data_IF_190477084237
#
_entry.id   IF_190477084237
#
_cell.length_a   1.000
_cell.length_b   1.000
_cell.length_c   1.000
_cell.angle_alpha   90.00
_cell.angle_beta   90.00
_cell.angle_gamma   90.00
#
_symmetry.space_group_name_H-M   'P 1'
#
loop_
_entity.id
_entity.type
_entity.pdbx_description
1 polymer ?
#
# COMPACT_ATOMS: atom_id res chain seq x y z
N UNK A 1 -36.61 23.20 17.24
CA UNK A 1 -37.38 23.43 16.04
C UNK A 1 -38.80 24.13 16.45
N UNK A 2 -39.33 23.78 17.04
CA UNK A 2 -40.66 23.82 17.04
C UNK A 2 -40.69 25.53 17.97
N UNK A 3 -39.97 25.62 19.14
CA UNK A 3 -39.53 27.26 19.95
C UNK A 3 -39.28 28.00 18.69
N UNK A 4 -38.19 27.73 18.07
CA UNK A 4 -37.78 28.74 17.02
C UNK A 4 -38.96 28.84 16.26
N UNK A 5 -39.61 28.21 15.29
CA UNK A 5 -40.77 28.49 14.73
C UNK A 5 -41.50 29.40 15.25
N UNK A 6 -41.80 29.12 16.45
CA UNK A 6 -43.09 29.96 17.31
C UNK A 6 -42.27 31.34 17.25
N UNK A 7 -41.02 31.82 17.73
CA UNK A 7 -39.93 32.98 17.92
C UNK A 7 -40.18 33.67 16.53
N UNK A 8 -39.83 32.94 15.32
CA UNK A 8 -40.25 33.51 14.02
C UNK A 8 -41.52 33.44 13.25
N UNK A 9 -42.15 32.91 13.71
CA UNK A 9 -43.81 33.38 13.59
C UNK A 9 -43.96 35.03 14.25
N UNK A 10 -42.93 35.26 15.47
CA UNK A 10 -43.70 36.65 15.80
C UNK A 10 -42.97 37.60 15.52
N UNK A 11 -42.01 37.61 14.25
CA UNK A 11 -40.67 38.16 14.09
C UNK A 11 -40.86 38.42 12.99
N UNK A 12 -41.53 37.83 11.83
CA UNK A 12 -42.09 37.91 9.99
C UNK A 12 -42.50 39.32 10.12
N UNK A 13 -41.39 39.94 9.06
CA UNK A 13 -41.99 41.33 8.50
C UNK A 13 -42.46 40.65 7.09
N UNK A 14 -42.99 41.55 6.48
CA UNK A 14 -44.01 41.85 4.92
C UNK A 14 -42.91 41.83 4.25
N UNK A 15 -41.97 41.78 4.11
CA UNK A 15 -40.52 41.96 3.00
C UNK A 15 -39.81 40.49 3.00
N UNK A 16 -39.91 39.60 4.00
CA UNK A 16 -39.55 38.21 4.24
C UNK A 16 -40.59 37.28 3.80
N UNK A 17 -41.85 37.50 3.96
CA UNK A 17 -43.10 37.08 3.28
C UNK A 17 -42.71 37.43 1.77
N UNK A 18 -42.95 38.53 1.80
CA UNK A 18 -43.29 38.92 0.07
C UNK A 18 -41.93 37.71 -0.74
N UNK A 19 -40.34 37.51 -0.24
CA UNK A 19 -39.61 36.85 -0.79
C UNK A 19 -40.04 35.09 -0.57
N UNK A 20 -40.94 35.03 0.06
CA UNK A 20 -40.97 33.42 0.21
C UNK A 20 -42.18 33.45 -0.54
N UNK A 21 -43.41 33.69 -1.36
CA UNK A 21 -44.27 33.79 -2.11
C UNK A 21 -44.64 33.69 -3.49
N UNK A 22 -43.11 33.13 -3.81
CA UNK A 22 -42.25 32.79 -5.24
C UNK A 22 -43.24 31.42 -5.70
N UNK A 23 -43.87 31.04 -5.30
CA UNK A 23 -45.23 29.89 -5.88
C UNK A 23 -46.59 29.92 -5.43
N UNK A 24 -47.11 30.43 -6.57
CA UNK A 24 -48.76 31.01 -6.86
C UNK A 24 -49.35 29.59 -5.70
N UNK A 25 -49.15 28.26 -5.73
CA UNK A 25 -50.09 27.25 -5.91
C UNK A 25 -50.57 26.38 -4.75
N UNK A 26 -50.09 26.45 -3.53
CA UNK A 26 -50.59 26.33 -2.47
C UNK A 26 -51.68 27.25 -1.85
N UNK A 27 -52.94 26.60 -1.78
CA UNK A 27 -53.56 27.34 -0.97
C UNK A 27 -53.87 27.43 0.80
N UNK A 28 -53.95 27.45 1.28
CA UNK A 28 -53.68 27.37 3.37
C UNK A 28 -55.04 27.73 3.76
N UNK A 29 -55.82 26.53 4.52
CA UNK A 29 -56.80 26.87 4.81
C UNK A 29 -57.14 27.93 6.25
N UNK A 30 -56.12 28.49 6.31
CA UNK A 30 -55.89 29.75 7.29
C UNK A 30 -54.87 30.46 7.12
N UNK A 31 -54.83 31.79 7.28
CA UNK A 31 -53.60 32.60 7.56
C UNK A 31 -52.85 31.87 8.58
N UNK A 32 -53.31 31.58 9.82
CA UNK A 32 -52.50 31.10 10.85
C UNK A 32 -51.65 29.76 10.14
N UNK A 33 -52.13 28.72 9.26
CA UNK A 33 -51.44 27.91 8.81
C UNK A 33 -50.21 27.85 7.92
N UNK A 34 -50.40 29.48 7.12
CA UNK A 34 -49.87 30.04 6.04
C UNK A 34 -48.31 30.60 7.09
N UNK A 35 -48.45 31.14 8.08
CA UNK A 35 -47.06 31.99 8.72
C UNK A 35 -46.67 30.90 9.64
N UNK A 36 -47.49 30.12 10.22
CA UNK A 36 -46.87 28.84 10.89
C UNK A 36 -45.91 28.02 9.43
N UNK A 37 -46.13 27.50 8.12
CA UNK A 37 -45.60 27.15 7.17
C UNK A 37 -44.03 27.93 6.50
N UNK A 38 -44.38 29.21 6.78
CA UNK A 38 -43.16 30.31 6.17
C UNK A 38 -42.55 30.37 7.42
N UNK A 39 -42.88 30.60 8.88
CA UNK A 39 -41.29 30.41 9.73
C UNK A 39 -40.78 28.92 9.78
N UNK A 40 -41.90 28.30 9.51
CA UNK A 40 -40.41 26.85 9.61
C UNK A 40 -40.11 26.58 8.35
N UNK A 41 -40.02 27.42 7.19
CA UNK A 41 -39.42 26.82 6.20
C UNK A 41 -38.17 28.26 6.50
N UNK A 42 -38.07 29.17 6.59
CA UNK A 42 -37.24 30.38 7.32
C UNK A 42 -36.53 29.45 7.83
N UNK A 43 -36.73 28.66 9.29
CA UNK A 43 -36.41 28.07 9.92
C UNK A 43 -35.56 26.91 9.73
N UNK A 44 -36.03 26.09 8.41
CA UNK A 44 -35.43 25.16 7.54
C UNK A 44 -33.60 25.78 7.27
N UNK A 45 -34.01 26.51 6.42
CA UNK A 45 -33.15 27.59 5.87
C UNK A 45 -31.84 27.90 6.53
N UNK A 46 -32.29 28.47 7.80
CA UNK A 46 -31.55 29.06 8.48
C UNK A 46 -30.31 27.81 9.06
N UNK A 47 -31.00 27.17 9.64
CA UNK A 47 -30.63 25.62 10.10
C UNK A 47 -29.98 24.91 8.93
N UNK A 48 -30.25 24.85 7.71
CA UNK A 48 -29.59 23.91 6.36
C UNK A 48 -28.41 23.37 6.35
N UNK A 49 -27.42 24.48 6.53
CA UNK A 49 -25.79 24.31 7.12
C UNK A 49 -25.76 23.94 8.70
N UNK A 50 -26.17 24.13 9.76
CA UNK A 50 -25.96 22.99 10.50
C UNK A 50 -26.93 21.75 10.71
N UNK A 51 -27.77 21.55 10.27
CA UNK A 51 -27.81 20.24 10.22
C UNK A 51 -27.13 19.65 9.29
N UNK A 52 -26.90 20.24 7.99
CA UNK A 52 -26.18 19.30 7.13
C UNK A 52 -24.49 19.05 7.65
N UNK A 53 -24.15 19.92 8.66
CA UNK A 53 -23.03 19.60 9.41
C UNK A 53 -23.37 18.13 10.25
N UNK A 54 -24.21 18.25 11.09
CA UNK A 54 -24.62 17.22 11.90
C UNK A 54 -24.99 15.97 11.23
N UNK A 55 -25.65 16.23 9.84
CA UNK A 55 -25.69 14.71 8.84
C UNK A 55 -24.03 14.28 8.65
N UNK A 56 -23.44 15.15 8.20
CA UNK A 56 -22.41 14.74 8.05
C UNK A 56 -21.36 14.29 9.36
N UNK A 57 -21.71 14.22 10.33
CA UNK A 57 -21.02 14.45 11.29
C UNK A 57 -19.98 14.91 11.19
N UNK A 58 -20.31 16.36 11.03
CA UNK A 58 -18.81 17.83 11.20
C UNK A 58 -18.69 18.01 12.29
N UNK A 59 -19.47 18.08 13.38
CA UNK A 59 -19.13 18.49 14.47
C UNK A 59 -17.92 17.36 15.83
N UNK A 60 -17.78 16.38 15.15
CA UNK A 60 -17.10 14.99 15.60
C UNK A 60 -15.83 15.72 15.47
N UNK A 61 -15.07 16.02 16.15
CA UNK A 61 -13.02 16.28 16.04
C UNK A 61 -12.68 14.57 15.68
N UNK A 62 -12.57 13.75 15.07
CA UNK A 62 -12.29 12.57 14.69
C UNK A 62 -10.74 12.22 15.10
N UNK A 63 -10.22 13.33 14.46
CA UNK A 63 -8.65 13.54 14.95
C UNK A 63 -8.42 13.84 16.07
N UNK A 64 -8.91 14.75 16.76
CA UNK A 64 -8.63 14.56 18.51
C UNK A 64 -9.29 12.87 19.29
N UNK A 65 -10.22 12.28 18.61
CA UNK A 65 -10.46 11.40 19.10
C UNK A 65 -9.19 10.43 19.07
N UNK A 66 -8.92 10.00 17.76
CA UNK A 66 -7.98 9.31 17.40
C UNK A 66 -6.54 9.46 18.57
N UNK A 67 -6.03 11.00 19.03
CA UNK A 67 -5.02 11.17 19.57
C UNK A 67 -5.23 10.49 21.16
N UNK A 68 -6.67 11.00 21.63
CA UNK A 68 -6.99 10.65 22.95
C UNK A 68 -6.81 8.95 23.01
N UNK A 69 -7.28 8.33 21.54
CA UNK A 69 -7.19 7.18 21.64
C UNK A 69 -5.54 6.50 21.95
N UNK A 70 -4.68 7.09 20.82
CA UNK A 70 -3.30 6.32 21.30
C UNK A 70 -2.51 7.02 22.87
N UNK A 71 -3.40 7.93 23.35
CA UNK A 71 -3.04 8.17 25.09
C UNK A 71 -3.33 7.46 25.40
N UNK A 72 -4.19 6.32 25.33
CA UNK A 72 -5.31 5.49 26.49
C UNK A 72 -4.42 4.42 25.93
N UNK A 73 -3.91 4.13 25.08
CA UNK A 73 -3.04 2.70 25.00
C UNK A 73 -2.44 2.22 26.04
N UNK A 74 -1.34 3.00 26.35
CA UNK A 74 -0.79 2.41 27.72
C UNK A 74 -1.27 2.29 28.78
N UNK A 75 -2.54 2.22 29.29
CA UNK A 75 -3.45 2.19 30.08
C UNK A 75 -4.27 0.75 29.69
N UNK A 76 -4.20 0.56 28.78
CA UNK A 76 -4.98 -0.52 28.16
C UNK A 76 -4.12 -1.71 27.81
N UNK A 77 -2.78 -1.79 27.32
CA UNK A 77 -1.90 -2.65 27.09
C UNK A 77 -0.59 -2.75 27.68
N UNK A 78 0.08 -3.43 27.95
CA UNK A 78 1.38 -3.56 28.74
C UNK A 78 2.30 -3.64 27.22
N UNK A 79 3.29 -2.21 26.85
CA UNK A 79 4.22 -1.73 26.06
C UNK A 79 5.39 -2.45 26.13
N UNK A 80 5.64 -2.95 26.58
CA UNK A 80 7.07 -3.67 27.17
C UNK A 80 6.95 -4.92 26.28
N UNK A 81 5.60 -5.24 26.07
CA UNK A 81 5.28 -6.66 25.45
C UNK A 81 5.86 -7.03 24.04
N UNK A 82 5.98 -5.50 23.90
CA UNK A 82 6.31 -5.19 22.06
C UNK A 82 7.52 -4.49 21.66
N UNK A 83 8.23 -4.85 22.98
CA UNK A 83 9.76 -3.89 22.83
C UNK A 83 9.53 -2.60 22.63
N UNK A 84 8.46 -1.89 22.91
CA UNK A 84 8.10 -0.21 22.95
C UNK A 84 8.27 0.49 24.17
N UNK A 85 8.99 1.20 23.79
CA UNK A 85 9.21 1.63 25.46
C UNK A 85 8.11 3.38 25.62
N UNK A 86 7.79 3.91 26.69
CA UNK A 86 6.93 4.93 26.62
C UNK A 86 7.27 6.23 25.87
N UNK A 87 8.63 6.35 26.15
CA UNK A 87 8.81 7.41 25.25
C UNK A 87 9.49 7.20 23.70
N UNK A 88 9.46 6.40 23.56
CA UNK A 88 9.30 6.10 21.78
C UNK A 88 7.38 5.77 21.16
N UNK A 89 6.56 5.19 22.46
CA UNK A 89 4.90 5.70 21.30
C UNK A 89 4.65 7.21 21.95
N UNK A 90 5.36 7.93 22.93
CA UNK A 90 5.10 9.44 22.62
C UNK A 90 4.94 10.32 22.10
N UNK A 91 6.54 9.96 21.55
CA UNK A 91 7.13 10.22 19.98
C UNK A 91 6.36 10.25 18.87
N UNK A 92 6.23 8.58 18.70
CA UNK A 92 4.84 8.51 17.91
C UNK A 92 3.75 9.25 17.96
N UNK A 93 3.33 9.64 18.69
CA UNK A 93 1.68 10.32 19.20
C UNK A 93 1.90 11.72 18.69
N UNK A 94 3.23 12.31 18.94
CA UNK A 94 3.48 13.55 18.27
C UNK A 94 3.91 13.52 17.06
N UNK A 95 4.47 12.71 16.34
CA UNK A 95 4.64 12.30 14.90
C UNK A 95 3.23 12.47 14.27
N UNK A 96 2.12 11.77 14.58
CA UNK A 96 1.11 11.67 14.29
C UNK A 96 0.16 12.83 14.43
N UNK A 97 0.23 13.60 15.80
CA UNK A 97 0.05 14.87 15.40
C UNK A 97 0.38 16.07 14.68
N UNK A 98 1.66 16.00 14.38
CA UNK A 98 2.34 16.78 13.18
C UNK A 98 1.70 16.89 11.88
N UNK A 99 2.10 15.59 11.68
CA UNK A 99 0.85 14.90 10.24
C UNK A 99 -0.21 15.21 9.67
N UNK A 100 -0.70 15.35 11.06
CA UNK A 100 -2.43 15.48 11.42
C UNK A 100 -2.90 17.03 10.53
N UNK A 101 -1.71 18.00 11.36
CA UNK A 101 -1.78 19.65 11.07
C UNK A 101 -1.32 19.78 9.47
N UNK A 102 -0.50 18.86 8.95
CA UNK A 102 0.31 18.57 7.78
C UNK A 102 -0.95 18.17 6.63
N UNK A 103 -2.42 17.52 7.13
CA UNK A 103 -2.86 16.95 6.15
C UNK A 103 -2.66 15.35 5.60
N UNK A 104 -2.29 15.17 6.63
CA UNK A 104 -1.02 13.80 6.31
C UNK A 104 -1.49 12.67 7.23
N UNK A 105 -1.37 11.11 6.81
CA UNK A 105 -1.63 10.13 7.60
C UNK A 105 -0.66 8.97 7.26
N UNK A 106 -0.13 8.02 8.25
CA UNK A 106 0.49 7.08 7.55
C UNK A 106 -0.42 5.81 7.04
N UNK A 107 0.13 5.04 5.73
CA UNK A 107 -0.52 4.09 5.89
C UNK A 107 -1.13 2.89 7.19
N UNK A 108 0.32 2.98 7.57
CA UNK A 108 -0.26 2.31 9.11
C UNK A 108 -1.63 2.73 10.04
N UNK A 109 -1.73 3.82 10.26
CA UNK A 109 -2.24 4.60 11.00
C UNK A 109 -3.95 5.00 10.04
N UNK A 110 -3.97 4.20 8.74
CA UNK A 110 -5.20 4.50 8.33
C UNK A 110 -6.41 3.43 8.85
N UNK A 111 -6.23 2.24 8.89
CA UNK A 111 -7.36 1.15 9.30
C UNK A 111 -7.48 1.67 10.98
N UNK A 112 -6.70 2.17 11.70
CA UNK A 112 -7.24 1.87 12.99
C UNK A 112 -8.28 3.42 13.17
N UNK A 113 -7.44 4.41 12.26
CA UNK A 113 -7.89 5.46 12.22
C UNK A 113 -9.77 5.50 11.82
N UNK A 114 -9.94 4.67 10.50
CA UNK A 114 -10.98 4.58 9.62
C UNK A 114 -11.68 3.55 10.47
N UNK A 115 -11.36 2.76 11.79
CA UNK A 115 -12.13 1.83 12.33
C UNK A 115 -12.47 2.91 13.68
N UNK A 116 -11.80 3.83 14.13
CA UNK A 116 -12.29 4.68 15.27
C UNK A 116 -13.72 5.25 14.59
N UNK A 117 -13.41 5.96 13.14
CA UNK A 117 -14.40 7.15 12.76
C UNK A 117 -15.53 6.02 12.48
N UNK A 118 -15.73 4.75 12.11
CA UNK A 118 -16.56 4.09 12.00
C UNK A 118 -17.60 3.84 13.25
N UNK A 119 -16.44 3.62 14.53
CA UNK A 119 -17.23 3.17 15.84
C UNK A 119 -17.97 4.71 16.18
N UNK A 120 -17.44 5.67 15.71
CA UNK A 120 -17.82 7.22 16.49
C UNK A 120 -19.20 7.58 15.41
N UNK A 121 -19.21 7.29 14.51
CA UNK A 121 -20.09 8.08 13.43
C UNK A 121 -21.16 6.72 12.96
N UNK A 122 -21.08 5.65 13.17
CA UNK A 122 -21.67 4.62 12.86
C UNK A 122 -21.19 3.62 11.93
N UNK A 123 -21.60 2.84 11.82
CA UNK A 123 -20.86 1.54 11.06
C UNK A 123 -21.79 1.72 9.73
N UNK A 124 -20.52 1.81 8.69
CA UNK A 124 -21.07 1.54 6.87
C UNK A 124 -20.58 0.24 6.65
N UNK A 125 -21.17 -0.39 7.16
CA UNK A 125 -21.06 -2.18 6.57
C UNK A 125 -21.21 -2.28 5.33
N UNK A 126 -20.95 -2.77 3.95
CA UNK A 126 -22.06 -3.17 2.68
C UNK A 126 -21.75 -5.00 3.13
N UNK A 127 -23.23 -4.93 3.36
CA UNK A 127 -23.78 -6.18 3.62
C UNK A 127 -24.46 -6.90 2.18
N UNK A 128 -24.19 -6.34 0.97
CA UNK A 128 -24.83 -6.48 -0.49
C UNK A 128 -23.25 -7.52 -0.82
N UNK A 129 -21.69 -6.90 -0.46
CA UNK A 129 -20.72 -7.89 -0.70
C UNK A 129 -20.75 -9.01 -0.67
N UNK A 130 -20.72 -10.06 -1.75
CA UNK A 130 -21.00 -11.82 -1.53
C UNK A 130 -19.34 -11.89 -1.58
N UNK A 131 -18.56 -11.53 -2.02
CA UNK A 131 -17.05 -11.70 -2.49
C UNK A 131 -15.81 -10.87 -2.49
N UNK A 132 -14.60 -10.88 -1.72
CA UNK A 132 -13.71 -10.11 -1.74
C UNK A 132 -12.73 -11.05 -1.99
N UNK A 133 -12.05 -10.28 -2.88
CA UNK A 133 -10.53 -10.73 -3.72
C UNK A 133 -9.57 -10.04 -2.88
N UNK A 134 -8.43 -10.47 -2.11
CA UNK A 134 -7.60 -9.53 -1.79
C UNK A 134 -5.79 -10.45 -2.23
N UNK A 135 -5.48 -9.77 -2.98
CA UNK A 135 -4.17 -9.91 -3.61
C UNK A 135 -2.91 -9.31 -3.00
N UNK A 136 -1.65 -10.27 -2.47
CA UNK A 136 -0.41 -9.64 -2.10
C UNK A 136 -0.70 -9.39 -0.53
N UNK A 137 -1.46 -10.36 -0.16
CA UNK A 137 -2.06 -10.11 1.74
C UNK A 137 -0.72 -10.44 2.42
N UNK A 138 0.32 -10.98 2.04
CA UNK A 138 2.07 -10.23 3.23
C UNK A 138 1.66 -8.87 3.58
N UNK A 139 1.20 -8.22 2.12
CA UNK A 139 1.50 -6.83 2.52
C UNK A 139 0.51 -5.89 3.65
N UNK A 140 -0.97 -7.06 3.73
CA UNK A 140 -1.43 -6.32 5.02
C UNK A 140 -0.96 -6.62 6.34
N UNK A 141 -1.65 -6.04 6.86
CA UNK A 141 -1.33 -6.28 8.61
C UNK A 141 -2.77 -6.82 8.83
N UNK A 142 -2.53 -7.85 9.87
CA UNK A 142 -3.65 -8.32 10.71
C UNK A 142 -5.04 -7.45 10.85
N UNK A 143 -4.62 -6.11 11.21
CA UNK A 143 -5.63 -5.46 11.49
C UNK A 143 -6.24 -4.73 10.47
N UNK A 144 -5.42 -5.38 9.29
CA UNK A 144 -6.02 -4.29 7.54
C UNK A 144 -7.56 -5.37 7.42
N UNK A 145 -6.77 -6.49 7.30
CA UNK A 145 -7.76 -7.83 7.48
C UNK A 145 -9.17 -8.07 8.34
N UNK A 146 -8.69 -7.63 9.36
CA UNK A 146 -9.88 -7.31 10.45
C UNK A 146 -10.99 -6.36 10.15
N UNK A 147 -10.67 -5.11 9.63
CA UNK A 147 -11.16 -3.84 9.27
C UNK A 147 -11.70 -4.30 7.83
N UNK A 148 -11.38 -5.16 7.28
CA UNK A 148 -11.97 -5.98 5.56
C UNK A 148 -12.95 -6.32 6.08
N UNK A 149 -12.56 -7.62 7.06
CA UNK A 149 -13.72 -8.71 7.49
C UNK A 149 -14.77 -7.62 8.22
N UNK A 150 -14.68 -6.65 9.09
CA UNK A 150 -15.65 -5.22 9.78
C UNK A 150 -16.75 -4.72 8.76
N UNK A 151 -16.36 -4.22 7.82
CA UNK A 151 -16.59 -3.75 6.47
C UNK A 151 -17.39 -4.83 5.81
N UNK A 152 -17.02 -6.08 5.66
CA UNK A 152 -17.67 -7.02 4.37
C UNK A 152 -18.19 -7.86 5.02
N UNK A 153 -19.33 -7.95 6.27
CA UNK A 153 -19.03 -9.31 7.20
C UNK A 153 -20.19 -10.28 6.19
N UNK A 154 -20.28 -10.39 5.16
CA UNK A 154 -21.32 -11.70 4.70
C UNK A 154 -20.41 -11.82 3.31
N UNK A 155 -19.11 -11.46 2.97
CA UNK A 155 -18.48 -11.73 1.78
C UNK A 155 -17.78 -12.92 2.39
N UNK A 156 -17.42 -14.09 1.01
CA UNK A 156 -16.46 -15.03 1.14
C UNK A 156 -15.26 -14.00 0.75
N UNK A 157 -13.87 -14.29 1.25
CA UNK A 157 -12.56 -13.90 1.17
C UNK A 157 -11.88 -14.88 0.14
N UNK A 158 -11.57 -14.43 -0.57
CA UNK A 158 -10.00 -15.15 -1.41
C UNK A 158 -9.12 -13.80 -0.94
N UNK A 159 -8.39 -15.07 -0.94
CA UNK A 159 -6.77 -14.15 -0.24
C UNK A 159 -5.64 -14.82 -0.81
N UNK A 160 -5.39 -14.01 -1.94
CA UNK A 160 -3.84 -14.73 -2.52
C UNK A 160 -2.51 -14.12 -2.19
N UNK A 161 -1.63 -14.40 -1.88
CA UNK A 161 0.10 -13.68 -1.61
C UNK A 161 1.05 -14.94 -1.26
N UNK A 162 2.28 -14.23 -1.95
CA UNK A 162 3.16 -15.09 -1.98
C UNK A 162 4.57 -14.12 -0.56
N UNK A 163 3.96 -15.65 0.84
CA UNK A 163 4.69 -14.75 1.87
C UNK A 163 6.27 -14.79 2.01
N UNK A 164 6.59 -15.20 0.91
CA UNK A 164 8.51 -14.80 0.84
C UNK A 164 8.64 -13.62 0.38
N UNK A 165 7.39 -12.50 -0.44
CA UNK A 165 7.68 -11.44 -1.00
C UNK A 165 6.93 -10.28 -0.15
N UNK A 166 6.89 -10.31 1.53
CA UNK A 166 6.54 -9.46 2.00
C UNK A 166 8.02 -8.17 2.30
N UNK A 167 7.63 -7.15 1.64
CA UNK A 167 8.24 -6.02 2.20
C UNK A 167 7.73 -5.05 2.82
N UNK A 168 6.56 -4.85 3.38
CA UNK A 168 6.50 -3.90 4.12
C UNK A 168 6.23 -4.28 5.53
N UNK A 169 5.63 -5.81 6.17
CA UNK A 169 5.41 -6.33 7.44
C UNK A 169 6.57 -7.08 7.51
N UNK A 170 7.35 -6.70 8.74
CA UNK A 170 8.23 -7.61 9.45
C UNK A 170 8.14 -9.07 10.30
N UNK A 171 6.64 -8.96 9.96
CA UNK A 171 6.48 -10.12 10.50
C UNK A 171 6.82 -11.70 9.79
N UNK A 172 6.92 -12.93 10.43
CA UNK A 172 7.17 -14.14 9.46
C UNK A 172 5.95 -14.51 9.04
N UNK A 173 6.42 -15.21 7.70
CA UNK A 173 4.79 -16.27 6.97
C UNK A 173 3.99 -16.52 8.10
N UNK A 174 4.60 -17.53 8.61
CA UNK A 174 3.76 -18.24 9.59
C UNK A 174 3.33 -17.54 10.72
N UNK A 175 3.68 -16.59 11.10
CA UNK A 175 2.64 -15.51 12.38
C UNK A 175 1.33 -14.75 11.54
N UNK A 176 1.98 -14.69 10.27
CA UNK A 176 0.70 -13.65 9.53
C UNK A 176 -0.81 -14.88 9.05
N UNK A 177 -0.30 -16.30 8.93
CA UNK A 177 -1.09 -17.51 8.54
C UNK A 177 -1.91 -17.92 9.87
N UNK A 178 -0.82 -17.85 11.12
CA UNK A 178 -1.41 -18.34 12.29
C UNK A 178 -2.83 -17.03 12.69
N UNK A 179 -2.65 -15.80 12.18
CA UNK A 179 -3.44 -14.60 12.57
C UNK A 179 -4.54 -14.70 12.00
N UNK A 180 -4.37 -14.95 10.07
CA UNK A 180 -5.29 -15.02 9.23
C UNK A 180 -6.51 -15.97 10.10
N UNK A 181 -6.03 -17.26 10.43
CA UNK A 181 -6.74 -18.48 11.37
C UNK A 181 -7.56 -17.95 12.07
N UNK A 182 -7.11 -17.36 12.78
CA UNK A 182 -8.23 -16.53 14.05
C UNK A 182 -8.92 -15.52 13.62
N UNK A 183 -8.43 -14.30 12.34
CA UNK A 183 -9.91 -13.99 11.81
C UNK A 183 -10.83 -14.66 11.47
N UNK A 184 -10.73 -15.83 10.95
CA UNK A 184 -11.54 -16.53 10.22
C UNK A 184 -11.71 -17.54 11.26
N UNK A 185 -13.06 -18.76 10.75
CA UNK A 185 -13.37 -19.53 10.88
C UNK A 185 -12.46 -20.87 10.28
N UNK A 186 -11.80 -21.52 11.45
CA UNK A 186 -10.98 -22.74 10.40
C UNK A 186 -11.68 -23.47 9.85
N UNK A 187 -12.92 -24.15 10.38
CA UNK A 187 -13.98 -25.40 9.94
C UNK A 187 -14.53 -24.36 8.36
N UNK A 188 -14.10 -23.40 8.27
CA UNK A 188 -14.45 -22.26 6.50
C UNK A 188 -13.29 -21.93 6.29
N UNK A 189 -12.23 -22.72 5.97
CA UNK A 189 -11.28 -21.56 5.58
C UNK A 189 -10.33 -22.55 4.95
N UNK A 190 -10.08 -23.03 3.94
CA UNK A 190 -8.99 -24.07 3.14
C UNK A 190 -7.60 -22.92 2.67
N UNK A 191 -7.03 -23.84 2.37
CA UNK A 191 -5.47 -22.75 2.52
C UNK A 191 -4.78 -24.16 1.73
N UNK A 192 -4.48 -23.16 0.25
CA UNK A 192 -4.22 -24.37 -0.47
C UNK A 192 -2.77 -23.54 -1.02
N UNK A 193 -1.08 -24.30 -0.83
CA UNK A 193 0.06 -23.90 -1.24
C UNK A 193 -0.09 -24.33 -2.37
N UNK A 194 0.60 -23.45 -3.58
CA UNK A 194 1.14 -23.47 -4.89
C UNK A 194 2.53 -23.34 -5.01
N UNK A 195 3.29 -24.43 -5.44
CA UNK A 195 4.09 -24.95 -4.90
C UNK A 195 5.49 -24.43 -6.55
N UNK A 196 4.45 -24.53 -7.34
CA UNK A 196 4.98 -24.48 -8.80
C UNK A 196 5.05 -22.83 -9.85
N UNK A 197 6.08 -22.84 -9.83
CA UNK A 197 6.85 -21.46 -10.30
C UNK A 197 6.62 -21.64 -11.91
N UNK A 198 5.73 -20.57 -12.31
CA UNK A 198 5.20 -20.91 -14.16
C UNK A 198 6.06 -19.34 -15.07
N UNK A 199 6.42 -18.61 -14.37
CA UNK A 199 7.00 -16.94 -14.32
C UNK A 199 7.77 -17.17 -14.99
N UNK A 200 9.02 -17.51 -13.93
CA UNK A 200 10.41 -17.42 -14.47
C UNK A 200 10.85 -18.68 -15.37
N UNK A 201 12.38 -18.86 -15.72
CA UNK A 201 12.80 -19.94 -16.22
C UNK A 201 13.51 -20.58 -15.26
N UNK A 202 13.57 -21.83 -15.49
CA UNK A 202 13.88 -22.84 -15.02
C UNK A 202 15.51 -22.25 -14.09
N UNK A 203 16.10 -21.72 -14.60
CA UNK A 203 17.37 -20.98 -14.28
C UNK A 203 17.08 -20.25 -13.28
N UNK A 204 16.18 -19.21 -13.47
CA UNK A 204 16.05 -18.21 -12.67
C UNK A 204 15.38 -18.74 -11.41
N UNK A 205 14.44 -19.42 -11.51
CA UNK A 205 13.72 -19.66 -10.33
C UNK A 205 14.79 -20.94 -9.30
N UNK A 206 15.36 -21.12 -10.12
CA UNK A 206 16.40 -22.58 -9.47
C UNK A 206 17.43 -21.39 -8.82
N UNK A 207 17.85 -20.05 -9.28
CA UNK A 207 18.76 -19.64 -8.33
C UNK A 207 17.93 -18.86 -7.12
N UNK A 208 16.69 -18.17 -7.43
CA UNK A 208 16.25 -17.28 -6.75
C UNK A 208 15.48 -17.80 -5.11
N UNK A 209 15.20 -19.35 -5.21
CA UNK A 209 14.96 -19.94 -4.44
C UNK A 209 15.69 -19.76 -3.08
N UNK A 210 16.75 -20.10 -3.54
CA UNK A 210 18.13 -20.39 -2.66
C UNK A 210 18.88 -18.91 -1.96
N UNK A 211 17.94 -17.93 -2.05
CA UNK A 211 18.17 -16.35 -2.12
C UNK A 211 17.19 -16.77 -0.24
N UNK A 212 16.18 -17.51 -0.56
CA UNK A 212 14.98 -17.78 0.45
C UNK A 212 15.83 -18.89 1.76
N UNK A 213 14.90 -18.61 2.72
CA UNK A 213 15.51 -20.06 4.09
C UNK A 213 15.00 -20.87 3.87
N UNK A 214 13.32 -20.99 2.68
CA UNK A 214 13.03 -22.19 2.94
C UNK A 214 12.50 -22.51 1.34
N UNK A 215 12.79 -21.98 0.39
CA UNK A 215 13.03 -21.85 -0.72
C UNK A 215 13.03 -23.17 -1.43
N UNK A 216 13.49 -24.10 -1.01
CA UNK A 216 13.70 -25.72 -1.03
C UNK A 216 12.10 -26.16 -1.59
N UNK A 217 11.25 -25.87 -1.25
CA UNK A 217 10.01 -26.00 -1.58
C UNK A 217 9.05 -25.84 -2.92
N UNK A 218 9.61 -24.53 -3.48
CA UNK A 218 9.53 -23.95 -4.43
C UNK A 218 10.07 -24.89 -6.32
N UNK A 219 9.24 -25.44 -6.82
CA UNK A 219 9.76 -26.25 -8.13
C UNK A 219 9.57 -25.13 -9.21
N UNK A 220 10.46 -25.32 -9.99
CA UNK A 220 10.35 -24.43 -11.09
C UNK A 220 9.32 -25.50 -12.64
N UNK A 221 9.09 -24.94 -13.46
CA UNK A 221 8.72 -25.21 -14.57
C UNK A 221 9.71 -25.60 -15.65
N UNK A 222 9.57 -26.27 -16.03
CA UNK A 222 10.73 -26.68 -17.39
C UNK A 222 10.68 -25.46 -18.33
N UNK A 223 11.11 -24.58 -18.22
CA UNK A 223 11.04 -23.39 -19.32
C UNK A 223 12.52 -23.19 -19.27
N UNK A 224 13.47 -23.32 -20.54
CA UNK A 224 14.66 -22.70 -19.95
C UNK A 224 15.27 -21.46 -20.22
N UNK A 225 16.05 -20.89 -19.89
CA UNK A 225 16.75 -19.78 -20.85
C UNK A 225 18.04 -19.33 -19.81
N UNK A 226 18.81 -18.04 -20.30
CA UNK A 226 20.23 -17.99 -19.64
C UNK A 226 20.13 -18.29 -17.83
N UNK A 227 21.52 -18.37 -17.28
CA UNK A 227 21.76 -18.58 -16.18
C UNK A 227 21.78 -16.98 -15.63
N UNK A 228 21.42 -16.62 -14.27
CA UNK A 228 21.49 -15.20 -14.00
C UNK A 228 23.03 -15.05 -13.31
N UNK A 229 23.37 -13.61 -13.97
CA UNK A 229 24.88 -13.05 -14.32
C UNK A 229 25.04 -12.45 -13.32
N UNK A 230 26.36 -12.36 -12.23
CA UNK A 230 27.11 -11.52 -11.08
C UNK A 230 28.05 -10.77 -12.17
N UNK A 231 27.81 -9.13 -12.70
CA UNK A 231 28.97 -8.37 -12.99
C UNK A 231 29.49 -7.96 -11.91
N UNK A 232 30.66 -8.38 -11.42
CA UNK A 232 31.58 -7.64 -10.03
C UNK A 232 32.61 -6.54 -10.95
N UNK A 233 32.71 -5.08 -10.56
CA UNK A 233 33.27 -3.94 -11.15
C UNK A 233 33.99 -3.47 -10.11
N UNK A 234 34.82 -2.45 -10.34
CA UNK A 234 35.92 -2.22 -9.36
C UNK A 234 35.89 -0.67 -9.08
N UNK A 235 34.58 -0.14 -10.03
CA UNK A 235 34.30 1.12 -9.81
C UNK A 235 32.85 1.58 -10.56
N UNK A 236 32.07 2.42 -9.74
CA UNK A 236 30.91 2.85 -10.52
C UNK A 236 30.41 3.07 -11.60
N UNK A 237 31.74 3.56 -12.64
CA UNK A 237 32.19 3.87 -13.94
C UNK A 237 31.86 2.76 -14.76
N UNK A 238 32.91 1.41 -14.57
CA UNK A 238 32.51 0.23 -15.00
C UNK A 238 31.51 -0.56 -15.13
N UNK A 239 30.50 -0.35 -13.50
CA UNK A 239 29.01 -0.71 -13.62
C UNK A 239 28.36 -0.40 -14.44
N UNK A 240 28.37 1.64 -14.50
CA UNK A 240 27.68 1.97 -15.76
C UNK A 240 28.07 1.39 -16.82
N UNK A 241 29.29 0.69 -17.44
CA UNK A 241 29.77 0.38 -18.55
C UNK A 241 29.12 -0.81 -18.73
N UNK A 242 29.29 -1.59 -17.90
CA UNK A 242 28.49 -2.93 -18.07
C UNK A 242 26.52 -2.73 -18.17
N UNK A 243 26.32 -2.22 -17.54
CA UNK A 243 24.75 -1.72 -17.60
C UNK A 243 24.57 -1.29 -19.02
N UNK A 244 25.33 -0.36 -19.51
CA UNK A 244 25.17 -0.03 -20.99
C UNK A 244 25.47 -1.51 -21.89
N UNK A 245 26.07 -2.47 -21.80
CA UNK A 245 26.67 -3.37 -22.97
C UNK A 245 25.03 -4.32 -22.25
N UNK A 246 24.89 -4.28 -20.82
CA UNK A 246 23.67 -5.11 -20.83
C UNK A 246 22.29 -4.85 -21.74
N UNK A 247 22.04 -3.51 -21.20
CA UNK A 247 20.73 -2.88 -21.96
C UNK A 247 21.29 -2.72 -23.50
N UNK A 248 22.04 -2.84 -24.13
CA UNK A 248 22.64 -2.90 -25.88
C UNK A 248 22.04 -4.61 -26.29
N UNK A 249 22.59 -5.10 -25.74
CA UNK A 249 22.20 -6.75 -25.81
C UNK A 249 20.60 -7.30 -25.75
N UNK A 250 19.82 -6.52 -24.69
CA UNK A 250 18.16 -6.75 -24.35
C UNK A 250 17.45 -5.81 -25.19
N UNK A 251 18.04 -4.60 -25.94
CA UNK A 251 17.08 -3.77 -27.04
C UNK A 251 17.76 -4.74 -28.01
N UNK A 252 18.73 -5.59 -28.75
CA UNK A 252 19.12 -6.28 -29.66
C UNK A 252 17.87 -6.95 -29.48
N UNK A 253 17.50 -7.93 -28.64
CA UNK A 253 16.57 -8.88 -28.28
C UNK A 253 14.95 -8.86 -27.77
N UNK A 254 15.01 -7.43 -28.28
CA UNK A 254 13.55 -6.48 -27.77
C UNK A 254 13.00 -6.90 -26.69
N UNK A 255 13.73 -6.98 -25.85
CA UNK A 255 13.41 -7.39 -23.74
C UNK A 255 13.01 -6.31 -23.27
N UNK A 256 11.96 -6.36 -22.77
CA UNK A 256 11.11 -5.22 -22.05
C UNK A 256 12.26 -5.41 -20.48
N UNK A 257 13.50 -4.50 -20.17
CA UNK A 257 13.99 -4.60 -19.23
C UNK A 257 14.10 -3.77 -18.06
N UNK A 258 14.09 -3.94 -16.85
CA UNK A 258 13.63 -3.52 -15.62
C UNK A 258 15.21 -3.28 -14.80
N UNK A 259 15.02 -1.79 -14.79
CA UNK A 259 16.97 -1.69 -13.74
C UNK A 259 16.21 -1.56 -12.59
N UNK A 260 16.05 -2.46 -11.78
CA UNK A 260 15.77 -2.33 -10.28
C UNK A 260 16.75 -1.74 -8.88
N UNK A 261 16.33 -0.90 -8.46
CA UNK A 261 17.28 -0.16 -7.13
C UNK A 261 16.48 -0.61 -6.33
N UNK A 262 17.45 -0.26 -5.21
CA UNK A 262 16.81 -0.32 -3.66
C UNK A 262 16.16 0.96 -3.18
N UNK A 263 16.12 2.22 -3.64
CA UNK A 263 15.92 3.55 -3.24
C UNK A 263 15.07 4.25 -4.49
N UNK A 264 14.10 5.15 -4.34
CA UNK A 264 13.84 6.11 -5.41
C UNK A 264 14.93 6.62 -6.05
N UNK A 265 16.11 7.28 -4.82
CA UNK A 265 16.81 8.07 -4.57
C UNK A 265 18.15 7.65 -6.07
N UNK A 266 18.24 6.27 -5.88
CA UNK A 266 19.34 5.18 -6.34
C UNK A 266 18.52 5.29 -8.01
N UNK A 267 17.56 5.17 -8.16
CA UNK A 267 16.96 5.10 -9.53
C UNK A 267 17.01 6.35 -10.40
N UNK A 268 16.72 7.77 -9.45
CA UNK A 268 16.81 8.78 -9.76
C UNK A 268 18.07 8.94 -10.76
N UNK A 269 18.88 8.47 -10.00
CA UNK A 269 20.70 8.74 -10.47
C UNK A 269 21.05 7.84 -11.34
N UNK A 270 20.43 6.27 -11.37
CA UNK A 270 20.63 5.80 -12.60
C UNK A 270 20.12 6.13 -13.61
N UNK A 271 18.80 6.55 -13.69
CA UNK A 271 17.93 7.27 -14.84
C UNK A 271 19.09 8.61 -15.67
N UNK A 272 19.62 9.20 -14.39
CA UNK A 272 20.29 10.70 -14.96
C UNK A 272 21.65 10.44 -15.32
N UNK A 273 22.43 9.27 -15.15
CA UNK A 273 23.84 8.93 -16.13
C UNK A 273 23.37 8.06 -17.15
N UNK A 274 21.85 7.47 -17.54
CA UNK A 274 21.57 7.16 -18.82
C UNK A 274 21.27 7.78 -19.27
N UNK A 275 20.57 9.03 -19.37
CA UNK A 275 20.56 10.16 -19.70
C UNK A 275 21.41 10.33 -20.16
N UNK A 276 22.59 11.01 -19.37
CA UNK A 276 24.09 11.77 -19.67
C UNK A 276 24.63 10.95 -20.92
N UNK A 277 24.26 9.36 -20.97
CA UNK A 277 25.21 8.84 -21.99
C UNK A 277 24.44 8.28 -23.20
N UNK A 278 22.86 9.47 -23.28
CA UNK A 278 22.43 8.87 -24.44
C UNK A 278 21.80 7.72 -24.40
N UNK A 279 21.07 6.85 -23.26
CA UNK A 279 20.76 5.52 -23.39
C UNK A 279 19.23 6.06 -22.93
N UNK A 280 18.10 5.71 -23.93
CA UNK A 280 16.94 6.02 -23.28
C UNK A 280 16.38 4.93 -22.15
N UNK A 281 15.63 5.46 -21.40
CA UNK A 281 15.42 4.82 -20.32
C UNK A 281 14.18 5.48 -19.61
N UNK A 282 13.15 5.08 -19.14
CA UNK A 282 12.16 5.97 -18.42
C UNK A 282 12.13 5.42 -16.49
N UNK A 283 12.26 6.64 -16.08
CA UNK A 283 12.13 6.38 -14.82
C UNK A 283 10.30 6.54 -14.18
N UNK A 284 10.43 5.46 -13.45
CA UNK A 284 8.98 5.04 -12.53
C UNK A 284 9.42 5.72 -11.24
N UNK A 285 8.53 6.46 -10.85
CA UNK A 285 8.73 7.44 -9.92
C UNK A 285 7.54 7.14 -9.24
N UNK A 286 6.34 7.07 -9.30
CA UNK A 286 5.08 6.58 -8.73
C UNK A 286 4.78 5.21 -9.35
N UNK A 287 3.32 4.99 -8.55
CA UNK A 287 2.91 3.51 -9.20
C UNK A 287 1.43 4.34 -10.12
N UNK A 288 1.39 5.01 -9.91
CA UNK A 288 0.31 5.50 -11.31
C UNK A 288 0.84 6.11 -12.58
N UNK A 289 2.20 5.76 -12.70
CA UNK A 289 2.70 6.11 -13.81
C UNK A 289 2.75 4.75 -14.72
N UNK A 290 2.29 5.37 -16.05
CA UNK A 290 2.09 4.12 -17.14
C UNK A 290 3.50 3.96 -17.65
N UNK A 291 3.86 2.20 -17.62
CA UNK A 291 4.51 1.43 -18.23
C UNK A 291 4.60 1.58 -19.87
N UNK A 292 5.85 1.69 -19.98
CA UNK A 292 5.91 1.63 -22.08
C UNK A 292 7.20 0.63 -21.80
N UNK A 293 6.99 0.21 -23.19
CA UNK A 293 7.83 -0.94 -23.69
C UNK A 293 9.68 -0.61 -23.81
N UNK A 294 10.51 -1.10 -23.34
CA UNK A 294 11.84 -0.97 -23.57
C UNK A 294 12.56 -0.97 -22.00
N UNK A 295 13.33 0.38 -21.89
CA UNK A 295 14.19 0.40 -20.36
C UNK A 295 13.34 1.27 -19.55
N UNK A 296 13.14 0.34 -18.56
CA UNK A 296 12.55 1.06 -17.42
C UNK A 296 13.32 0.88 -16.01
N UNK A 297 13.72 2.38 -14.97
CA UNK A 297 14.25 2.47 -13.95
C UNK A 297 13.44 2.73 -12.95
N UNK A 298 13.43 1.48 -11.68
CA UNK A 298 12.29 1.89 -10.55
C UNK A 298 12.97 1.19 -9.05
N UNK A 299 12.11 1.89 -8.43
CA UNK A 299 12.66 1.60 -7.21
C UNK A 299 11.86 -0.02 -6.80
N UNK A 300 12.48 -0.80 -5.80
CA UNK A 300 12.25 -1.84 -5.60
C UNK A 300 10.68 -1.98 -5.53
N UNK A 301 10.12 -1.08 -4.35
CA UNK A 301 8.61 -1.30 -3.97
C UNK A 301 7.10 -1.21 -5.30
N UNK A 302 8.02 -0.08 -6.33
CA UNK A 302 7.18 -0.08 -7.65
C UNK A 302 7.81 -1.24 -8.48
N UNK A 303 8.35 -2.13 -8.12
CA UNK A 303 8.45 -3.23 -9.15
C UNK A 303 7.57 -4.59 -8.57
N UNK A 304 7.24 -4.59 -7.61
CA UNK A 304 5.87 -5.15 -6.85
C UNK A 304 5.08 -5.58 -7.88
N UNK A 305 4.47 -6.51 -8.00
CA UNK A 305 3.30 -7.14 -8.67
C UNK A 305 3.52 -7.00 -10.34
N UNK A 306 4.73 -6.14 -10.86
CA UNK A 306 5.42 -6.42 -12.41
C UNK A 306 5.76 -7.89 -12.74
N UNK A 307 5.88 -7.77 -13.98
CA UNK A 307 6.96 -8.80 -14.69
C UNK A 307 7.66 -7.88 -15.80
N UNK A 308 8.93 -8.56 -16.13
CA UNK A 308 9.99 -7.79 -17.05
C UNK A 308 10.72 -9.25 -17.29
N UNK A 309 10.41 -9.26 -19.36
CA UNK A 309 11.27 -10.11 -19.57
C UNK A 309 12.88 -10.25 -19.16
N UNK A 310 13.51 -8.84 -18.93
CA UNK A 310 14.43 -8.90 -18.08
C UNK A 310 15.03 -8.15 -16.78
N UNK A 311 15.60 -8.06 -16.19
CA UNK A 311 16.15 -7.30 -15.00
C UNK A 311 17.32 -7.65 -14.38
N UNK A 312 17.23 -6.14 -14.57
CA UNK A 312 19.46 -5.68 -13.63
C UNK A 312 18.83 -5.25 -12.31
N UNK A 313 19.31 -6.36 -11.56
CA UNK A 313 19.15 -5.81 -10.09
C UNK A 313 20.44 -4.95 -9.82
N UNK A 314 20.34 -3.51 -9.40
CA UNK A 314 21.34 -2.66 -9.51
C UNK A 314 21.72 -2.97 -7.97
N UNK A 315 23.11 -2.68 -7.72
CA UNK A 315 23.93 -2.32 -6.52
C UNK A 315 23.82 -3.34 -5.49
N UNK A 316 23.82 -5.01 -5.87
CA UNK A 316 23.92 -5.58 -4.92
C UNK A 316 25.09 -6.17 -4.43
N UNK A 317 25.34 -5.12 -3.70
CA UNK A 317 27.00 -4.84 -3.00
C UNK A 317 26.83 -5.35 -1.51
N UNK A 318 27.35 -5.60 -0.29
CA UNK A 318 27.26 -5.90 1.03
C UNK A 318 27.34 -4.72 1.49
N UNK A 319 27.54 -3.67 0.89
CA UNK A 319 27.59 -2.05 1.65
C UNK A 319 25.77 -1.99 0.92
N UNK A 320 25.42 -2.33 0.26
CA UNK A 320 23.80 -2.08 0.50
C UNK A 320 23.13 -3.04 0.72
N UNK A 321 23.41 -4.35 0.63
CA UNK A 321 22.20 -5.36 1.16
C UNK A 321 22.77 -6.52 1.97
N UNK A 322 23.07 -6.03 3.25
CA UNK A 322 23.62 -6.80 4.44
C UNK A 322 22.85 -7.20 5.51
N UNK A 323 21.54 -6.62 5.43
CA UNK A 323 20.34 -7.08 6.42
C UNK A 323 19.54 -8.57 6.30
N UNK A 324 19.50 -9.18 7.38
CA UNK A 324 18.64 -10.21 6.90
C UNK A 324 17.69 -10.24 6.22
N UNK A 325 16.83 -9.05 6.89
CA UNK A 325 15.53 -8.73 6.74
C UNK A 325 15.11 -8.15 5.67
N UNK A 326 16.23 -7.79 4.41
CA UNK A 326 16.62 -7.56 3.27
C UNK A 326 16.73 -8.85 2.00
N UNK A 327 16.41 -10.09 2.68
CA UNK A 327 16.67 -11.38 1.68
C UNK A 327 15.27 -11.28 0.76
N UNK A 328 13.90 -10.77 1.58
CA UNK A 328 12.70 -10.89 0.81
C UNK A 328 12.56 -9.94 -0.34
N UNK A 329 13.46 -8.53 0.06
CA UNK A 329 13.55 -7.57 -1.21
C UNK A 329 14.49 -8.15 -1.79
N UNK A 330 15.39 -8.72 -1.99
CA UNK A 330 15.97 -9.45 -3.10
C UNK A 330 15.93 -10.55 -3.96
N UNK A 331 15.06 -10.78 -3.33
CA UNK A 331 14.22 -12.29 -3.53
C UNK A 331 13.20 -11.37 -4.37
N UNK A 332 12.44 -10.97 -4.13
CA UNK A 332 11.36 -10.16 -4.80
C UNK A 332 11.86 -9.59 -6.04
N UNK A 333 13.47 -8.75 -6.10
CA UNK A 333 13.85 -8.15 -7.33
C UNK A 333 14.15 -9.24 -8.11
N UNK A 334 15.00 -9.99 -7.93
CA UNK A 334 15.36 -11.34 -8.70
C UNK A 334 13.90 -12.13 -9.44
N UNK A 335 12.98 -12.23 -8.88
CA UNK A 335 11.87 -12.77 -8.67
C UNK A 335 10.72 -12.18 -10.12
N UNK A 336 11.21 -10.92 -10.10
CA UNK A 336 10.52 -10.20 -11.17
C UNK A 336 10.86 -10.46 -12.58
N UNK A 337 12.03 -10.99 -12.93
CA UNK A 337 12.91 -11.55 -13.95
C UNK A 337 11.82 -12.90 -14.88
N UNK A 338 11.53 -12.65 -15.52
CA UNK A 338 10.93 -13.35 -16.61
C UNK A 338 11.71 -14.63 -17.36
N UNK A 339 12.78 -14.09 -17.78
CA UNK A 339 14.21 -14.38 -19.21
C UNK A 339 15.41 -14.56 -18.72
N UNK A 340 15.97 -12.90 -18.28
CA UNK A 340 16.95 -12.96 -18.44
C UNK A 340 17.19 -12.04 -16.73
N UNK A 341 18.33 -11.91 -15.52
CA UNK A 341 18.06 -11.73 -14.59
C UNK A 341 19.87 -11.68 -14.60
N UNK A 342 20.17 -10.09 -14.39
CA UNK A 342 21.83 -9.60 -13.99
C UNK A 342 21.71 -8.58 -13.11
N UNK A 343 22.93 -8.92 -12.50
CA UNK A 343 22.96 -8.60 -11.34
C UNK A 343 24.48 -7.51 -11.25
N UNK A 344 24.29 -6.63 -10.68
CA UNK A 344 25.41 -5.64 -11.09
C UNK A 344 25.85 -5.36 -9.33
N UNK A 345 27.45 -5.33 -9.47
CA UNK A 345 27.75 -4.65 -7.97
C UNK A 345 29.11 -4.25 -8.03
N UNK A 346 29.67 -3.19 -7.35
CA UNK A 346 31.00 -2.74 -6.58
C UNK A 346 31.31 -3.12 -5.39
N UNK A 347 32.89 -3.65 -5.07
CA UNK A 347 33.17 -4.14 -4.36
C UNK A 347 32.81 -5.68 -4.02
N UNK A 348 32.15 -5.77 -2.22
CA UNK A 348 32.04 -6.76 -2.08
C UNK A 348 30.31 -7.23 -2.50
N UNK A 349 30.16 -8.62 -3.02
CA UNK A 349 28.70 -9.52 -3.03
C UNK A 349 28.59 -9.72 -1.90
N UNK A 350 27.10 -9.35 -1.75
CA UNK A 350 25.94 -9.14 -0.35
C UNK A 350 26.04 -10.72 -0.17
N UNK A 351 26.06 -10.02 1.17
CA UNK A 351 26.11 -11.91 2.09
C UNK A 351 24.81 -12.67 1.76
N UNK A 352 23.66 -12.12 1.39
CA UNK A 352 22.45 -12.73 1.38
C UNK A 352 22.68 -13.94 0.13
N UNK A 353 23.80 -13.16 -0.47
CA UNK A 353 23.98 -14.83 -1.66
C UNK A 353 25.39 -15.88 -1.79
N UNK A 354 25.58 -15.99 0.04
CA UNK A 354 26.45 -16.22 0.10
C UNK A 354 26.27 -18.05 -0.27
N UNK A 355 25.28 -18.41 0.41
CA UNK A 355 24.56 -19.93 -0.04
C UNK A 355 24.10 -20.16 -1.17
N UNK A 356 24.48 -19.57 -2.20
CA UNK A 356 24.13 -20.26 -3.59
C UNK A 356 25.24 -21.11 -3.70
N UNK A 357 24.30 -22.23 -5.12
CA UNK A 357 25.21 -23.09 -5.52
C UNK A 357 26.27 -22.58 -6.97
N UNK A 358 27.28 -22.59 -7.08
CA UNK A 358 27.81 -21.62 -8.14
C UNK A 358 27.66 -22.25 -9.56
N UNK A 359 26.81 -23.45 -9.62
CA UNK A 359 26.21 -24.14 -10.34
C UNK A 359 25.21 -23.38 -11.34
N UNK A 360 24.68 -22.79 -10.40
CA UNK A 360 23.16 -21.82 -10.74
C UNK A 360 23.55 -20.57 -11.62
N UNK A 361 24.27 -19.99 -11.40
CA UNK A 361 24.39 -18.38 -11.85
C UNK A 361 26.12 -18.58 -12.89
N UNK A 362 26.03 -17.16 -13.54
CA UNK A 362 27.69 -17.26 -13.78
C UNK A 362 27.92 -15.89 -13.53
N UNK A 363 29.90 -15.39 -13.22
CA UNK A 363 30.52 -14.46 -12.75
C UNK A 363 31.07 -14.23 -14.27
N UNK A 364 30.45 -12.38 -15.03
CA UNK A 364 31.20 -11.55 -15.71
C UNK A 364 31.61 -10.62 -15.15
#
# INVERSE_FOLDING_TARGET
KKAWVDKTIESLDQEQLNKLYDRPDQEFESSAKEEHFLARKIVINQLKQVSRKIRQNRFLNIRAQYLRFLRAVPKIIDLSKWDITQEEWDAHIENVKERFKAGKIKMADISPYLYLYDLVTGRRTDYEMRYAFIDEIQDYTPFQLAYLKYNFPRAKFTMLGDLNQAIFTKDESKTLLSQISKLFDPEKTDVVQLTKSYRSTKEITNFTKQILRQGEKIEAFDRRGPKPAFYKRDSIEKEYNALQDILVENDEQKLTTAIITKTLAEAQEVAKVLKERNIKATLIGSANQRLVPGTLVMPSYLAKGLEFDAVVAWGVSKENYHQLDETQLLYTIASRAMYKLDLIYTGGKSPLFDNLDEKTYVNK
#
